data_IF_527344844743
#
_entry.id   IF_527344844743
#
_cell.length_a   1.000
_cell.length_b   1.000
_cell.length_c   1.000
_cell.angle_alpha   90.00
_cell.angle_beta   90.00
_cell.angle_gamma   90.00
#
_symmetry.space_group_name_H-M   'P 1'
#
loop_
_entity.id
_entity.type
_entity.pdbx_description
1 polymer ?
#
# COMPACT_ATOMS: atom_id res chain seq x y z
N UNK A 1 -10.97 -0.20 -22.87
CA UNK A 1 -11.38 0.92 -22.22
C UNK A 1 -11.26 0.45 -20.75
N UNK A 2 -10.46 1.17 -20.31
CA UNK A 2 -10.08 1.46 -18.76
C UNK A 2 -10.97 1.75 -18.16
N UNK A 3 -12.38 1.25 -17.43
CA UNK A 3 -12.97 1.39 -16.44
C UNK A 3 -12.00 2.59 -15.16
N UNK A 4 -12.97 3.66 -15.43
CA UNK A 4 -12.38 4.60 -13.74
C UNK A 4 -12.83 3.89 -12.50
N UNK A 5 -11.93 2.84 -12.07
CA UNK A 5 -12.05 2.18 -11.19
C UNK A 5 -12.40 3.60 -10.06
N UNK A 6 -12.86 3.66 -8.70
CA UNK A 6 -12.50 4.89 -7.98
C UNK A 6 -11.23 5.26 -7.46
N UNK A 7 -11.45 6.41 -7.90
CA UNK A 7 -9.64 7.08 -7.52
C UNK A 7 -8.81 6.03 -6.15
N UNK A 8 -9.30 5.38 -5.37
CA UNK A 8 -9.20 4.25 -3.97
C UNK A 8 -9.03 2.93 -4.27
N UNK A 9 -9.00 2.21 -5.44
CA UNK A 9 -8.94 0.61 -5.90
C UNK A 9 -7.79 0.91 -6.75
N UNK A 10 -6.37 -0.21 -5.89
CA UNK A 10 -5.48 -0.07 -6.98
C UNK A 10 -5.65 -1.47 -7.87
N UNK A 11 -6.73 -2.73 -6.98
CA UNK A 11 -6.29 -3.93 -7.78
C UNK A 11 -7.84 -4.41 -8.05
N UNK A 12 -8.30 -5.20 -8.66
CA UNK A 12 -9.69 -5.91 -8.95
C UNK A 12 -9.43 -6.97 -7.99
N UNK A 13 -8.73 -7.65 -7.92
CA UNK A 13 -8.30 -8.81 -6.93
C UNK A 13 -7.96 -8.32 -5.33
N UNK A 14 -8.41 -8.22 -4.39
CA UNK A 14 -7.94 -8.40 -3.46
C UNK A 14 -7.03 -9.38 -2.50
N UNK A 15 -6.32 -9.03 -1.51
CA UNK A 15 -5.43 -10.12 -1.00
C UNK A 15 -6.61 -10.50 -0.39
N UNK A 16 -6.37 -12.38 -0.35
CA UNK A 16 -7.20 -13.18 0.48
C UNK A 16 -6.47 -14.22 1.06
N UNK A 17 -4.88 -13.80 1.46
CA UNK A 17 -4.15 -14.81 2.14
C UNK A 17 -3.92 -15.84 1.17
N UNK A 18 -3.97 -16.34 -0.21
CA UNK A 18 -3.63 -16.85 -1.00
C UNK A 18 -2.91 -16.47 -2.55
N UNK A 19 -3.15 -15.26 -2.64
CA UNK A 19 -2.77 -14.47 -4.06
C UNK A 19 -2.29 -13.73 -4.08
N UNK A 20 -0.95 -13.83 -3.11
CA UNK A 20 -0.16 -12.65 -2.85
C UNK A 20 0.79 -12.27 -3.72
N UNK A 21 1.53 -13.20 -4.60
CA UNK A 21 1.98 -12.78 -5.57
C UNK A 21 1.55 -11.94 -6.62
N UNK A 22 0.58 -12.42 -6.99
CA UNK A 22 -0.06 -11.63 -7.84
C UNK A 22 -0.83 -10.61 -7.55
N UNK A 23 -1.16 -10.19 -6.49
CA UNK A 23 -1.61 -8.82 -5.58
C UNK A 23 -0.66 -8.22 -5.66
N UNK A 24 0.41 -8.89 -5.14
CA UNK A 24 2.41 -7.64 -4.77
C UNK A 24 2.22 -6.98 -5.50
N UNK A 25 2.38 -8.19 -6.84
CA UNK A 25 2.67 -7.14 -8.09
C UNK A 25 1.67 -6.12 -9.05
N UNK A 26 0.47 -6.62 -8.90
CA UNK A 26 -0.53 -5.69 -9.21
C UNK A 26 -0.89 -4.63 -8.32
N UNK A 27 -0.65 -4.26 -7.18
CA UNK A 27 -0.54 -3.45 -6.42
C UNK A 27 1.24 -2.70 -6.68
N UNK A 28 2.39 -2.76 -6.96
CA UNK A 28 3.40 -2.32 -7.21
C UNK A 28 3.27 -1.46 -8.60
N UNK A 29 2.49 -2.05 -9.41
CA UNK A 29 2.28 -1.63 -10.81
C UNK A 29 1.20 -0.44 -10.51
N UNK A 30 0.01 -0.42 -10.01
CA UNK A 30 -1.07 0.71 -9.61
C UNK A 30 -0.36 1.84 -8.77
N UNK A 31 0.40 1.71 -8.01
CA UNK A 31 1.06 2.68 -7.17
C UNK A 31 2.19 3.21 -8.12
N UNK A 32 3.45 2.66 -8.61
CA UNK A 32 4.35 3.13 -9.84
C UNK A 32 3.95 3.95 -10.58
N UNK A 33 2.33 3.70 -11.28
CA UNK A 33 1.83 4.11 -12.37
C UNK A 33 1.47 5.23 -11.89
N UNK A 34 1.26 5.53 -10.73
CA UNK A 34 0.82 6.97 -9.97
C UNK A 34 2.14 7.78 -9.80
N UNK A 35 3.30 7.06 -9.49
CA UNK A 35 4.38 7.81 -9.07
C UNK A 35 4.45 7.76 -7.58
N UNK A 36 4.09 7.04 -6.64
CA UNK A 36 4.43 6.90 -5.28
C UNK A 36 4.78 5.69 -4.79
N UNK A 37 5.53 4.86 -5.69
CA UNK A 37 6.18 3.84 -5.39
C UNK A 37 7.08 4.01 -4.15
N UNK A 38 7.78 5.13 -4.22
CA UNK A 38 8.86 5.46 -2.99
C UNK A 38 8.51 5.25 -1.39
N UNK A 39 7.19 5.86 -1.61
CA UNK A 39 6.57 5.46 -0.46
C UNK A 39 6.16 4.47 0.03
N UNK A 40 6.01 3.40 -0.68
CA UNK A 40 5.94 1.82 -0.60
C UNK A 40 7.55 1.00 -0.13
N UNK A 41 8.16 1.74 -0.57
CA UNK A 41 9.62 0.82 -0.68
C UNK A 41 10.46 1.81 0.34
N UNK A 42 10.06 2.99 1.26
CA UNK A 42 10.61 3.88 2.15
C UNK A 42 11.86 4.47 1.15
N UNK A 43 12.29 4.95 -0.23
CA UNK A 43 12.84 5.27 -0.77
C UNK A 43 12.59 6.98 -0.50
N UNK A 44 11.40 7.56 -0.46
CA UNK A 44 10.84 8.61 0.09
C UNK A 44 10.38 8.35 1.65
N UNK A 45 11.65 9.46 2.28
CA UNK A 45 12.29 9.17 3.75
C UNK A 45 11.19 10.11 3.98
N UNK A 46 10.51 9.49 5.52
CA UNK A 46 9.77 10.53 6.88
C UNK A 46 10.34 11.81 7.20
N UNK A 47 10.34 13.24 6.07
CA UNK A 47 10.60 14.10 7.01
C UNK A 47 10.66 14.38 7.98
N UNK A 48 11.21 15.45 8.67
CA UNK A 48 11.46 15.92 9.97
C UNK A 48 9.50 17.04 9.90
N UNK A 49 9.35 16.97 11.35
CA UNK A 49 8.36 17.68 11.45
C UNK A 49 8.29 19.40 11.01
N UNK A 50 9.09 19.73 11.19
CA UNK A 50 10.05 21.24 10.67
C UNK A 50 9.73 21.41 9.26
N UNK A 51 9.71 20.45 8.60
CA UNK A 51 10.02 20.36 7.06
C UNK A 51 9.11 20.74 6.35
N UNK A 52 9.35 21.95 5.56
CA UNK A 52 8.01 22.31 4.88
C UNK A 52 7.04 21.30 3.94
N UNK A 53 7.74 19.90 3.81
CA UNK A 53 7.39 19.37 2.86
C UNK A 53 6.52 18.23 3.65
N UNK A 54 6.78 18.39 5.20
CA UNK A 54 5.76 17.78 5.77
C UNK A 54 4.53 17.17 5.15
N UNK A 55 3.61 18.34 5.46
CA UNK A 55 2.26 18.65 5.05
C UNK A 55 1.65 17.58 3.78
N UNK A 56 2.58 17.65 2.90
CA UNK A 56 2.42 17.22 1.60
C UNK A 56 2.73 15.26 2.10
N UNK A 57 4.11 14.84 1.94
CA UNK A 57 4.32 13.86 2.64
C UNK A 57 3.57 13.16 3.45
N UNK A 58 2.93 13.38 4.35
CA UNK A 58 1.32 13.16 5.27
C UNK A 58 0.65 12.65 4.42
N UNK A 59 0.45 14.00 3.37
CA UNK A 59 -1.03 13.83 2.82
C UNK A 59 -0.89 12.75 1.63
N UNK A 60 0.76 12.53 1.39
CA UNK A 60 0.28 11.48 -0.21
C UNK A 60 0.92 9.67 0.70
N UNK A 61 1.36 9.59 2.50
CA UNK A 61 1.37 8.48 2.90
C UNK A 61 -0.10 8.17 2.81
N UNK A 62 -1.17 8.99 3.63
CA UNK A 62 -1.83 8.67 4.24
C UNK A 62 -3.15 8.49 2.78
N UNK A 63 -2.93 8.78 1.56
CA UNK A 63 -3.41 8.13 0.23
C UNK A 63 -3.20 6.66 -0.16
N UNK A 64 -2.01 6.64 -0.02
CA UNK A 64 -1.13 5.30 -0.80
C UNK A 64 -1.58 4.09 0.74
N UNK A 65 -2.02 4.97 2.06
CA UNK A 65 -2.53 3.67 2.86
C UNK A 65 -3.93 3.09 2.66
N UNK A 66 -4.68 4.55 2.53
CA UNK A 66 -5.96 4.04 1.92
C UNK A 66 -6.06 2.95 0.91
N UNK A 67 -5.38 3.53 0.26
CA UNK A 67 -5.25 2.63 -1.48
C UNK A 67 -5.07 0.91 -1.23
N UNK A 68 -3.49 1.01 -0.25
CA UNK A 68 -3.09 -0.27 0.26
C UNK A 68 -4.00 -0.88 1.10
N UNK A 69 -4.86 -0.42 1.93
CA UNK A 69 -5.48 -0.92 3.04
C UNK A 69 -6.56 -1.65 2.00
N UNK A 70 -7.54 -0.91 1.35
CA UNK A 70 -8.57 -1.18 0.51
C UNK A 70 -8.50 -2.41 0.04
N UNK A 71 -6.92 -2.33 -1.00
CA UNK A 71 -6.59 -3.62 -1.90
C UNK A 71 -6.75 -4.59 -1.11
N UNK A 72 -7.07 -4.75 -0.28
CA UNK A 72 -6.61 -6.13 0.88
C UNK A 72 -8.44 -6.42 1.72
N UNK A 73 -8.70 -7.98 1.66
CA UNK A 73 -10.22 -8.19 2.47
C UNK A 73 -9.97 -7.58 3.54
N UNK A 74 -11.26 -7.26 3.89
CA UNK A 74 -11.20 -6.32 5.48
C UNK A 74 -11.16 -7.33 6.47
N UNK A 75 -11.02 -8.58 6.61
CA UNK A 75 -9.88 -9.22 7.95
C UNK A 75 -8.87 -8.90 7.66
N UNK A 76 -8.13 -9.27 6.75
CA UNK A 76 -6.61 -8.54 6.50
C UNK A 76 -6.26 -7.11 6.50
N UNK A 77 -7.08 -6.05 5.89
CA UNK A 77 -6.95 -4.77 6.45
C UNK A 77 -6.88 -4.60 7.41
N UNK A 78 -7.72 -4.53 7.99
CA UNK A 78 -8.55 -3.60 8.77
C UNK A 78 -7.44 -3.74 10.07
N UNK A 79 -6.81 -4.70 10.45
CA UNK A 79 -5.95 -4.71 11.54
C UNK A 79 -4.74 -3.38 11.24
N UNK A 80 -4.52 -3.51 10.19
CA UNK A 80 -3.36 -2.41 9.88
C UNK A 80 -3.70 -0.74 9.68
N UNK A 81 -4.90 -0.30 10.11
CA UNK A 81 -5.39 0.79 9.83
C UNK A 81 -4.94 1.97 10.56
N UNK A 82 -3.99 1.38 11.72
CA UNK A 82 -3.44 2.27 12.87
C UNK A 82 -1.94 2.73 12.73
N UNK A 83 -1.51 2.05 11.42
CA UNK A 83 -0.04 2.08 11.49
C UNK A 83 0.32 2.89 10.60
N UNK A 84 1.44 3.39 11.35
CA UNK A 84 2.03 4.88 11.28
C UNK A 84 1.99 5.30 9.72
N UNK A 85 2.99 4.27 8.77
CA UNK A 85 3.07 4.80 7.40
C UNK A 85 2.66 3.39 6.70
N UNK A 86 2.50 3.80 5.32
CA UNK A 86 2.28 2.77 3.95
C UNK A 86 3.73 1.82 4.07
N UNK A 87 4.35 2.12 4.67
CA UNK A 87 5.58 1.61 4.63
C UNK A 87 5.51 0.31 5.71
N UNK A 88 5.16 0.80 6.73
CA UNK A 88 4.66 -0.21 8.05
C UNK A 88 4.01 -1.07 7.43
N UNK A 89 2.60 -0.69 6.90
CA UNK A 89 1.92 -1.84 6.46
C UNK A 89 2.21 -2.76 5.70
N UNK A 90 3.51 -2.19 4.32
CA UNK A 90 3.58 -3.06 3.35
C UNK A 90 4.63 -3.80 3.95
N UNK A 91 5.38 -3.68 4.84
CA UNK A 91 6.62 -4.64 5.88
C UNK A 91 6.07 -5.65 6.24
N UNK A 92 4.76 -5.02 7.33
CA UNK A 92 3.94 -6.37 7.90
C UNK A 92 3.15 -7.44 7.12
N UNK A 93 2.78 -7.02 5.84
CA UNK A 93 1.99 -8.00 5.13
C UNK A 93 2.80 -8.55 4.00
N UNK A 94 4.00 -7.80 3.77
CA UNK A 94 5.17 -8.70 3.50
C UNK A 94 5.67 -9.94 3.74
N UNK A 95 5.71 -9.22 5.21
CA UNK A 95 6.26 -10.40 5.85
C UNK A 95 5.31 -11.42 6.46
N UNK A 96 4.06 -11.18 7.05
CA UNK A 96 3.06 -12.12 6.84
C UNK A 96 2.84 -13.04 5.82
N UNK A 97 2.48 -12.46 4.49
CA UNK A 97 2.21 -13.46 3.43
C UNK A 97 3.18 -14.28 2.13
N UNK A 98 4.36 -13.45 2.30
CA UNK A 98 5.13 -14.03 1.61
C UNK A 98 5.90 -15.37 1.92
N UNK A 99 5.65 -15.58 3.34
CA UNK A 99 6.02 -17.01 3.78
C UNK A 99 5.46 -18.22 3.56
N UNK A 100 3.74 -17.48 3.92
CA UNK A 100 2.77 -18.61 3.27
C UNK A 100 2.84 -19.48 1.98
N UNK A 101 3.15 -18.00 1.02
CA UNK A 101 2.73 -19.04 -0.31
C UNK A 101 4.80 -19.52 -0.63
N UNK A 102 5.24 -19.50 0.16
CA UNK A 102 7.05 -20.18 0.21
C UNK A 102 6.64 -21.71 0.38
N UNK A 103 5.75 -22.23 1.42
CA UNK A 103 5.14 -23.33 2.49
C UNK A 103 4.56 -24.65 1.34
#
# INVERSE_FOLDING_TARGET
HFSQNSNLQLTVHKLNGQNYLEWVQSVKLAIDGRGKLGHLTGEVKHPATNNPNWKTWRSENSLVTAWFINSMEPAIGKPHLFLSTVKDVWDVVRETYSDLENS
#
